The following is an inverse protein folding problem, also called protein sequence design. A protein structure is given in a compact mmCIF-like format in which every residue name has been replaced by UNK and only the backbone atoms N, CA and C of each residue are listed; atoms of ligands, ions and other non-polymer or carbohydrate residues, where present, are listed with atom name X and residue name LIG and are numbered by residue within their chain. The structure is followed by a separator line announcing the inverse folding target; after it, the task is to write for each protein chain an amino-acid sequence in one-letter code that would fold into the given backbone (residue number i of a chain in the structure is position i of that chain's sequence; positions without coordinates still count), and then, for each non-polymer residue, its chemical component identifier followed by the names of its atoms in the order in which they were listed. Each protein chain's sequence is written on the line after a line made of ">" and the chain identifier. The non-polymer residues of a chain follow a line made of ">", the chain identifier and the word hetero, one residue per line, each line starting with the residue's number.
data_IF_775727129110
#
_entry.id   IF_775727129110
#
_cell.length_a   1.000
_cell.length_b   1.000
_cell.length_c   1.000
_cell.angle_alpha   90.00
_cell.angle_beta   90.00
_cell.angle_gamma   90.00
#
_symmetry.space_group_name_H-M   'P 1'
#
loop_
_entity.id
_entity.type
_entity.pdbx_description
1 polymer ?
#
# COMPACT_ATOMS: atom_id res chain seq x y z
N UNK A 1 -46.23 -31.33 28.09
CA UNK A 1 -44.84 -30.67 27.83
C UNK A 1 -44.59 -29.54 27.22
N UNK A 2 -44.41 -28.36 28.00
CA UNK A 2 -43.99 -27.17 27.20
C UNK A 2 -42.61 -26.41 27.67
N UNK A 3 -41.80 -27.04 27.74
CA UNK A 3 -40.37 -27.36 28.67
C UNK A 3 -39.35 -27.13 27.53
N UNK A 4 -39.63 -26.61 26.43
CA UNK A 4 -38.49 -26.49 25.12
C UNK A 4 -38.52 -25.24 24.16
N UNK A 5 -38.63 -23.85 24.74
CA UNK A 5 -38.39 -23.05 24.35
C UNK A 5 -38.06 -21.72 24.72
N UNK A 6 -37.35 -22.10 25.89
CA UNK A 6 -36.34 -21.09 26.89
C UNK A 6 -34.36 -20.94 26.95
N UNK A 7 -33.85 -22.11 26.25
CA UNK A 7 -32.29 -21.54 26.13
C UNK A 7 -31.89 -20.88 24.85
N UNK A 8 -32.30 -20.65 23.75
CA UNK A 8 -32.17 -19.61 23.07
C UNK A 8 -32.57 -17.94 23.65
N UNK A 9 -31.31 -17.80 24.29
CA UNK A 9 -31.11 -16.46 24.54
C UNK A 9 -31.19 -15.38 23.20
N UNK A 10 -32.43 -14.92 22.85
CA UNK A 10 -32.31 -13.77 21.59
C UNK A 10 -32.09 -12.69 22.40
N UNK A 11 -31.03 -12.44 22.78
CA UNK A 11 -30.60 -11.39 23.37
C UNK A 11 -29.49 -10.59 22.70
N UNK A 12 -29.39 -9.62 22.50
CA UNK A 12 -28.15 -8.64 21.29
C UNK A 12 -27.38 -8.03 22.52
N UNK A 13 -26.36 -8.32 22.47
CA UNK A 13 -25.33 -7.69 23.07
C UNK A 13 -25.09 -6.45 21.85
N UNK A 14 -25.69 -5.32 22.80
CA UNK A 14 -25.66 -3.77 22.09
C UNK A 14 -24.21 -3.06 22.08
N UNK A 15 -23.66 -3.35 23.27
CA UNK A 15 -21.86 -3.49 23.51
C UNK A 15 -20.76 -3.52 22.29
N UNK A 16 -21.25 -5.19 22.12
CA UNK A 16 -20.66 -5.55 20.95
C UNK A 16 -21.05 -5.01 19.47
N UNK A 17 -21.91 -3.98 19.90
CA UNK A 17 -22.09 -3.35 18.02
C UNK A 17 -21.27 -2.04 17.96
N UNK A 18 -20.46 -1.68 18.80
CA UNK A 18 -19.48 -0.58 19.06
C UNK A 18 -18.66 -1.56 17.76
N UNK A 19 -17.70 -0.42 17.45
CA UNK A 19 -16.31 -0.32 16.43
C UNK A 19 -15.13 -0.33 17.22
N UNK A 20 -14.57 -1.01 17.77
CA UNK A 20 -13.25 -1.18 18.37
C UNK A 20 -11.98 -0.59 17.39
N UNK A 21 -11.21 0.56 17.66
CA UNK A 21 -10.71 1.00 16.92
C UNK A 21 -9.39 -0.23 16.11
N UNK A 22 -8.91 -0.82 17.24
CA UNK A 22 -7.61 -2.00 17.08
C UNK A 22 -8.18 -3.07 16.10
N UNK A 23 -9.13 -3.27 16.34
CA UNK A 23 -10.28 -4.57 15.74
C UNK A 23 -11.10 -4.14 14.27
N UNK A 24 -11.41 -2.93 14.13
CA UNK A 24 -11.89 -2.90 12.57
C UNK A 24 -10.56 -1.99 11.80
N UNK A 25 -10.57 -3.02 10.76
CA UNK A 25 -9.46 -3.12 9.55
C UNK A 25 -9.66 -1.37 8.80
N UNK A 26 -8.89 -0.79 8.78
CA UNK A 26 -8.68 0.73 8.36
C UNK A 26 -9.25 0.35 6.64
N UNK A 27 -10.16 0.92 6.18
CA UNK A 27 -11.46 0.96 5.08
C UNK A 27 -10.26 1.54 3.81
N UNK A 28 -8.92 2.06 3.65
CA UNK A 28 -7.86 2.41 2.49
C UNK A 28 -6.98 1.31 2.66
N UNK A 29 -6.80 0.53 2.81
CA UNK A 29 -5.39 -0.37 3.06
C UNK A 29 -4.14 -0.37 2.05
N UNK A 30 -4.66 0.21 0.92
CA UNK A 30 -3.26 0.39 -0.22
C UNK A 30 -2.63 1.72 0.12
N UNK A 31 -3.73 2.79 0.76
CA UNK A 31 -2.08 4.20 1.79
C UNK A 31 -1.83 3.62 2.59
N UNK A 32 -1.77 2.18 2.84
CA UNK A 32 -0.66 2.11 4.17
C UNK A 32 0.62 1.47 3.49
N UNK A 33 0.79 0.74 2.41
CA UNK A 33 1.76 0.53 1.74
C UNK A 33 2.30 1.48 1.06
N UNK A 34 3.82 1.86 1.30
CA UNK A 34 4.34 2.57 0.78
C UNK A 34 4.50 2.53 -0.61
N UNK A 35 4.81 3.85 -1.27
CA UNK A 35 5.77 3.55 -2.60
C UNK A 35 7.03 2.89 -2.91
N UNK A 36 7.04 2.16 -4.38
CA UNK A 36 8.18 1.29 -3.82
C UNK A 36 9.34 2.63 -4.70
N UNK A 37 10.40 2.59 -3.79
CA UNK A 37 11.12 3.01 -3.95
C UNK A 37 12.41 2.62 -4.93
N UNK A 38 12.82 4.13 -5.65
CA UNK A 38 13.82 2.95 -6.95
C UNK A 38 15.25 2.70 -6.30
N UNK A 39 15.26 1.73 -7.20
CA UNK A 39 16.72 1.08 -6.73
C UNK A 39 17.67 2.42 -6.98
N UNK A 40 18.87 1.16 -5.94
CA UNK A 40 20.02 2.45 -5.81
C UNK A 40 20.94 2.58 -7.19
N UNK A 41 21.24 3.28 -7.91
CA UNK A 41 22.08 3.92 -9.17
C UNK A 41 23.27 2.98 -9.12
N UNK A 42 23.06 2.30 -9.97
CA UNK A 42 25.19 1.54 -10.01
C UNK A 42 25.49 2.19 -11.99
N UNK A 43 26.48 2.48 -11.28
CA UNK A 43 27.35 3.27 -12.38
C UNK A 43 28.34 1.94 -13.31
N UNK A 44 27.84 2.20 -14.17
CA UNK A 44 29.41 0.93 -15.55
C UNK A 44 31.11 1.46 -15.38
N UNK A 45 31.41 1.00 -14.66
CA UNK A 45 33.04 1.31 -14.37
C UNK A 45 33.54 1.93 -15.54
N UNK A 46 34.72 3.03 -15.19
CA UNK A 46 35.38 3.98 -16.14
C UNK A 46 36.12 3.11 -16.92
N UNK A 47 36.14 3.77 -18.57
CA UNK A 47 36.94 3.01 -19.19
C UNK A 47 38.56 3.44 -19.38
N UNK A 48 39.26 2.52 -18.80
CA UNK A 48 40.70 2.52 -18.75
C UNK A 48 41.61 2.68 -20.49
N UNK A 49 42.67 3.64 -20.51
CA UNK A 49 43.56 3.69 -21.50
C UNK A 49 44.38 2.36 -21.06
N UNK A 50 44.66 1.92 -22.56
CA UNK A 50 45.13 0.60 -23.31
C UNK A 50 46.28 1.68 -23.80
N UNK A 51 48.06 1.19 -23.23
CA UNK A 51 48.87 2.03 -24.51
C UNK A 51 49.23 0.83 -25.20
N UNK A 52 49.24 1.36 -26.33
CA UNK A 52 50.04 0.31 -27.76
C UNK A 52 50.84 -0.32 -27.37
N UNK A 53 50.56 -1.71 -27.77
CA UNK A 53 51.92 -2.63 -27.81
C UNK A 53 53.13 -1.90 -28.83
N UNK A 54 54.32 -1.74 -28.29
CA UNK A 54 55.51 -1.87 -29.34
C UNK A 54 55.90 -2.25 -30.66
N UNK A 55 55.54 -1.81 -32.11
CA UNK A 55 55.79 -2.83 -33.17
C UNK A 55 56.58 -2.77 -33.28
N UNK A 56 56.89 -4.41 -33.47
CA UNK A 56 58.03 -5.64 -33.88
C UNK A 56 58.67 -5.26 -35.46
N UNK A 57 59.74 -4.84 -35.44
CA UNK A 57 60.71 -5.07 -36.97
C UNK A 57 61.10 -2.78 -37.20
N UNK A 58 62.54 -3.10 -37.70
CA UNK A 58 63.30 -2.76 -37.45
C UNK A 58 63.04 -1.22 -38.63
N UNK A 59 62.01 -1.34 -39.37
CA UNK A 59 61.77 0.22 -40.57
C UNK A 59 60.67 0.75 -40.23
N UNK A 60 60.67 1.96 -39.74
CA UNK A 60 59.19 2.84 -39.88
C UNK A 60 58.69 2.64 -38.28
N UNK A 61 59.55 2.25 -37.34
CA UNK A 61 59.15 1.90 -35.80
C UNK A 61 58.76 3.53 -35.16
N UNK A 62 59.44 4.62 -35.46
CA UNK A 62 59.03 6.08 -34.61
C UNK A 62 57.74 5.89 -35.60
N UNK A 63 57.27 5.96 -36.70
CA UNK A 63 56.27 6.45 -37.34
C UNK A 63 54.92 5.57 -37.02
N UNK A 64 55.08 4.43 -37.13
CA UNK A 64 54.49 3.06 -36.48
C UNK A 64 53.77 3.61 -35.15
N UNK A 65 54.35 3.82 -34.71
CA UNK A 65 54.30 3.55 -32.77
C UNK A 65 53.37 5.58 -32.77
N UNK A 66 53.75 6.58 -33.48
CA UNK A 66 53.37 7.48 -32.94
C UNK A 66 51.53 7.37 -33.51
N UNK A 67 51.65 6.64 -34.95
CA UNK A 67 50.20 6.38 -35.76
C UNK A 67 49.60 5.36 -34.91
N UNK A 68 50.38 4.37 -33.82
CA UNK A 68 49.47 3.77 -32.86
C UNK A 68 48.72 4.34 -31.31
N UNK A 69 49.78 5.20 -31.11
CA UNK A 69 49.36 6.06 -30.31
C UNK A 69 48.08 6.63 -30.01
N UNK A 70 48.27 7.34 -31.28
CA UNK A 70 47.07 8.35 -31.60
C UNK A 70 45.57 8.37 -32.22
N UNK A 71 45.81 6.74 -32.44
CA UNK A 71 44.82 6.01 -32.34
C UNK A 71 44.29 5.22 -31.32
N UNK A 72 45.11 4.89 -30.29
CA UNK A 72 45.03 4.33 -28.92
C UNK A 72 44.41 5.36 -28.32
N UNK A 73 44.85 6.94 -28.38
CA UNK A 73 44.21 8.19 -27.78
C UNK A 73 43.19 8.38 -28.46
N UNK A 74 42.43 8.96 -29.43
CA UNK A 74 41.46 8.57 -30.25
C UNK A 74 40.39 7.82 -29.44
N UNK A 75 40.88 6.22 -29.81
CA UNK A 75 39.93 5.09 -28.90
C UNK A 75 39.75 5.88 -27.52
N UNK A 76 40.55 5.84 -26.69
CA UNK A 76 40.07 6.20 -25.44
C UNK A 76 39.03 7.72 -24.73
N UNK A 77 39.76 8.25 -25.76
CA UNK A 77 38.74 9.36 -25.89
C UNK A 77 36.92 9.23 -26.23
N UNK A 78 36.74 8.25 -27.37
CA UNK A 78 35.69 7.87 -27.44
C UNK A 78 35.24 7.06 -26.68
N UNK A 79 35.76 5.94 -26.48
CA UNK A 79 35.29 5.45 -24.98
C UNK A 79 35.02 6.03 -23.79
N UNK A 80 35.27 7.05 -23.37
CA UNK A 80 35.15 8.05 -22.56
C UNK A 80 34.03 9.04 -22.62
N UNK A 81 34.19 9.16 -23.73
CA UNK A 81 32.96 10.15 -24.67
C UNK A 81 31.66 9.62 -24.17
N UNK A 82 31.38 8.37 -24.65
CA UNK A 82 30.01 7.06 -24.65
C UNK A 82 30.13 6.68 -23.17
N UNK A 83 31.17 6.43 -22.24
CA UNK A 83 30.51 6.33 -20.99
C UNK A 83 30.50 7.56 -20.40
N UNK A 84 30.56 8.53 -20.80
CA UNK A 84 30.46 10.17 -19.77
C UNK A 84 28.97 10.38 -20.48
N UNK A 85 28.55 10.26 -21.25
CA UNK A 85 27.37 10.03 -22.16
C UNK A 85 26.08 8.85 -20.96
N UNK A 86 26.70 7.71 -21.08
CA UNK A 86 25.84 6.49 -20.79
C UNK A 86 25.41 6.83 -18.95
N UNK A 87 26.59 7.52 -18.34
CA UNK A 87 26.61 7.62 -16.82
C UNK A 87 25.32 8.72 -16.58
N UNK A 88 25.57 9.87 -17.68
CA UNK A 88 24.86 11.39 -17.63
C UNK A 88 23.60 10.79 -17.86
N UNK A 89 23.02 9.82 -18.66
CA UNK A 89 21.97 9.39 -19.24
C UNK A 89 21.12 8.59 -17.60
N UNK A 90 22.37 7.93 -17.08
CA UNK A 90 21.50 6.92 -15.97
C UNK A 90 21.54 7.83 -14.38
N UNK A 91 22.03 8.49 -14.49
CA UNK A 91 22.25 9.77 -13.57
C UNK A 91 20.80 10.48 -13.67
N UNK A 92 20.35 11.56 -14.77
CA UNK A 92 19.56 12.39 -15.02
C UNK A 92 18.33 10.91 -15.13
N UNK A 93 18.18 9.99 -15.34
CA UNK A 93 16.51 8.87 -15.29
C UNK A 93 16.67 8.92 -13.46
N UNK A 94 17.89 8.49 -12.98
CA UNK A 94 17.59 7.97 -11.67
C UNK A 94 17.14 9.42 -11.01
N UNK A 95 17.51 10.24 -11.16
CA UNK A 95 17.41 11.57 -10.29
C UNK A 95 15.67 11.96 -10.50
N UNK A 96 15.29 11.66 -11.92
CA UNK A 96 13.79 11.84 -12.37
C UNK A 96 12.92 10.85 -11.50
N UNK A 97 13.61 9.53 -11.93
CA UNK A 97 12.45 9.13 -10.38
C UNK A 97 12.86 8.63 -9.33
N UNK A 98 13.75 9.26 -8.66
CA UNK A 98 13.70 9.69 -7.41
C UNK A 98 12.90 11.09 -6.94
N UNK A 99 12.34 11.84 -7.76
CA UNK A 99 11.92 13.14 -7.74
C UNK A 99 10.40 12.77 -8.11
N UNK A 100 9.66 12.10 -8.92
CA UNK A 100 8.90 11.21 -8.86
C UNK A 100 8.34 10.13 -7.61
N UNK A 101 9.37 9.67 -6.96
CA UNK A 101 9.01 8.87 -5.81
C UNK A 101 8.64 9.90 -4.64
N UNK A 102 9.59 10.41 -4.43
CA UNK A 102 9.43 11.74 -3.25
C UNK A 102 8.26 12.53 -3.39
N UNK A 103 7.64 13.11 -4.88
CA UNK A 103 6.00 13.08 -4.91
C UNK A 103 5.17 12.45 -4.45
N UNK A 104 4.85 11.23 -5.23
CA UNK A 104 3.93 10.30 -4.76
C UNK A 104 3.95 9.93 -3.40
N UNK A 105 5.51 9.80 -2.38
CA UNK A 105 5.28 9.47 -1.22
C UNK A 105 5.04 10.49 0.01
N UNK A 106 4.87 11.65 -0.76
CA UNK A 106 4.79 13.08 -0.08
C UNK A 106 2.98 12.76 -0.10
N UNK A 107 2.47 12.83 -1.48
CA UNK A 107 0.94 12.53 -1.47
C UNK A 107 0.76 11.56 -0.89
N UNK A 108 0.81 10.24 -0.68
CA UNK A 108 0.77 8.84 -0.30
C UNK A 108 -0.13 9.84 1.04
N UNK A 109 1.38 10.41 2.12
CA UNK A 109 1.63 10.44 3.43
C UNK A 109 0.37 11.21 3.95
N UNK A 110 0.21 12.41 2.94
CA UNK A 110 -1.11 13.68 3.20
C UNK A 110 -2.31 12.66 3.22
N UNK A 111 -2.53 11.95 2.11
CA UNK A 111 -4.03 11.18 1.97
C UNK A 111 -4.19 10.29 2.95
N UNK A 112 -2.88 9.55 3.31
CA UNK A 112 -3.32 8.52 4.13
C UNK A 112 -3.44 9.19 5.71
N UNK A 113 -3.05 10.41 5.90
CA UNK A 113 -2.96 11.02 7.44
C UNK A 113 -4.84 11.42 7.17
N UNK A 114 -5.04 12.36 5.79
CA UNK A 114 -6.66 12.67 6.00
C UNK A 114 -7.51 11.60 5.78
N UNK A 115 -7.29 10.61 5.19
CA UNK A 115 -8.35 9.22 5.27
C UNK A 115 -8.37 8.20 7.05
N UNK A 116 -6.93 8.28 7.64
CA UNK A 116 -7.10 8.60 9.30
C UNK A 116 -7.87 8.67 9.97
N UNK A 117 -7.84 10.05 9.95
CA UNK A 117 -8.61 11.56 10.61
C UNK A 117 -10.27 10.99 9.97
N UNK A 118 -10.61 10.90 9.51
CA UNK A 118 -11.66 10.58 8.52
C UNK A 118 -12.33 9.11 8.95
N UNK A 119 -11.94 8.32 8.79
CA UNK A 119 -11.82 6.82 9.52
C UNK A 119 -11.88 7.03 11.18
N UNK A 120 -11.38 7.70 11.71
CA UNK A 120 -11.46 7.66 13.47
C UNK A 120 -12.89 8.44 13.23
N UNK A 121 -13.15 9.52 12.57
CA UNK A 121 -14.13 9.90 13.33
C UNK A 121 -15.84 9.44 13.24
N UNK A 122 -15.66 8.35 11.65
CA UNK A 122 -16.71 7.91 11.24
C UNK A 122 -16.99 6.74 12.34
N UNK A 123 -15.45 6.31 12.96
CA UNK A 123 -15.59 5.31 13.55
C UNK A 123 -16.59 5.79 15.56
N UNK A 124 -15.98 7.29 15.77
CA UNK A 124 -16.57 7.82 17.03
C UNK A 124 -17.64 8.08 16.72
N UNK A 125 -18.34 8.40 15.29
CA UNK A 125 -19.44 8.89 15.33
C UNK A 125 -20.49 7.35 15.37
N UNK A 126 -20.05 6.35 14.54
CA UNK A 126 -20.88 5.48 15.15
C UNK A 126 -21.08 4.58 16.48
N UNK A 127 -19.81 4.84 17.48
CA UNK A 127 -19.86 4.69 19.07
C UNK A 127 -20.71 5.37 19.48
N UNK A 128 -20.88 6.83 19.32
CA UNK A 128 -21.79 7.50 19.72
C UNK A 128 -23.23 7.67 18.94
N UNK A 129 -23.50 6.73 18.11
CA UNK A 129 -25.30 6.27 17.82
C UNK A 129 -25.26 5.43 18.35
N UNK A 130 -24.62 4.35 18.59
CA UNK A 130 -24.79 2.97 19.76
C UNK A 130 -24.99 3.18 21.04
N UNK A 131 -24.26 4.23 21.23
CA UNK A 131 -24.62 5.14 23.05
C UNK A 131 -25.77 5.79 23.40
N UNK A 132 -26.40 6.45 21.96
CA UNK A 132 -27.54 7.38 21.97
C UNK A 132 -29.19 6.09 21.88
N UNK A 133 -27.98 5.06 20.77
CA UNK A 133 -29.44 4.07 20.61
C UNK A 133 -29.77 2.92 22.28
N UNK A 134 -28.66 3.12 23.03
CA UNK A 134 -28.70 2.25 24.41
C UNK A 134 -29.59 3.15 25.16
N UNK A 135 -29.13 4.88 25.19
CA UNK A 135 -30.03 5.72 26.22
C UNK A 135 -31.34 5.45 25.89
N UNK A 136 -31.60 5.87 24.71
CA UNK A 136 -33.22 6.14 23.97
C UNK A 136 -34.12 4.47 24.74
N UNK A 137 -33.17 3.56 24.13
CA UNK A 137 -33.80 2.36 24.33
C UNK A 137 -34.03 1.83 26.05
N UNK A 138 -32.81 2.52 26.97
CA UNK A 138 -32.87 2.39 28.55
C UNK A 138 -34.10 3.50 28.84
N UNK A 139 -34.92 4.75 28.56
CA UNK A 139 -35.96 5.37 28.36
C UNK A 139 -36.51 4.87 28.07
N UNK A 140 -37.10 4.12 27.37
CA UNK A 140 -38.39 3.41 26.65
C UNK A 140 -39.23 3.72 25.45
N UNK A 141 -37.81 4.69 24.31
CA UNK A 141 -38.44 5.46 23.25
C UNK A 141 -38.65 4.72 22.22
N UNK A 142 -39.81 4.82 21.72
CA UNK A 142 -41.17 3.60 21.13
C UNK A 142 -40.05 3.36 19.72
N UNK A 143 -39.34 4.51 19.26
CA UNK A 143 -38.87 3.91 18.01
C UNK A 143 -37.60 3.49 17.92
N UNK A 144 -36.67 3.53 19.33
CA UNK A 144 -35.50 2.73 19.81
C UNK A 144 -35.72 1.04 20.08
N UNK A 145 -36.94 1.12 20.97
CA UNK A 145 -37.68 -0.22 20.87
C UNK A 145 -37.87 -0.83 20.04
N UNK A 146 -38.18 -0.45 18.43
CA UNK A 146 -38.62 -1.05 17.47
C UNK A 146 -37.67 -1.81 16.82
N UNK A 147 -36.22 -0.58 17.02
CA UNK A 147 -35.17 -0.97 16.15
C UNK A 147 -34.77 -2.17 16.81
N UNK A 148 -34.77 -2.06 18.21
CA UNK A 148 -34.34 -3.24 19.06
C UNK A 148 -34.69 -4.66 18.19
N UNK A 149 -36.28 -4.45 18.45
CA UNK A 149 -36.78 -5.93 18.33
C UNK A 149 -36.46 -6.07 16.27
N UNK A 150 -36.38 -5.10 15.80
CA UNK A 150 -35.74 -5.56 14.00
C UNK A 150 -34.08 -6.65 14.33
N UNK A 151 -33.23 -5.90 15.12
CA UNK A 151 -31.98 -6.80 15.00
C UNK A 151 -32.07 -7.85 16.03
N UNK A 152 -33.03 -8.17 17.06
CA UNK A 152 -33.17 -9.40 17.54
C UNK A 152 -33.43 -10.09 16.75
N UNK A 153 -34.57 -9.84 15.93
CA UNK A 153 -35.63 -10.65 14.98
C UNK A 153 -34.59 -10.73 13.99
N UNK A 154 -33.75 -10.16 12.96
CA UNK A 154 -32.52 -10.72 12.16
C UNK A 154 -31.85 -11.42 12.42
N UNK A 155 -31.71 -11.62 14.07
CA UNK A 155 -30.06 -12.17 14.54
C UNK A 155 -30.60 -13.51 14.79
N UNK A 156 -32.04 -13.71 15.00
CA UNK A 156 -32.78 -14.84 15.55
C UNK A 156 -32.72 -15.96 14.85
N UNK A 157 -32.40 -17.20 14.62
CA UNK A 157 -32.44 -18.39 14.30
C UNK A 157 -34.24 -19.20 14.15
N UNK A 158 -35.13 -18.61 13.63
CA UNK A 158 -36.79 -19.45 13.80
C UNK A 158 -36.83 -20.97 13.03
N UNK A 159 -36.83 -21.95 13.65
CA UNK A 159 -37.21 -23.33 13.12
C UNK A 159 -38.54 -23.21 12.31
N UNK A 160 -38.27 -23.25 11.15
CA UNK A 160 -39.45 -22.92 9.93
C UNK A 160 -40.25 -24.69 10.39
N UNK A 161 -40.39 -25.21 11.04
CA UNK A 161 -41.27 -26.25 11.25
C UNK A 161 -42.37 -26.02 11.97
N UNK A 162 -43.49 -24.92 12.05
CA UNK A 162 -44.41 -25.04 12.67
C UNK A 162 -45.03 -26.23 12.09
N UNK A 163 -45.70 -27.93 12.43
CA UNK A 163 -45.98 -28.64 12.50
C UNK A 163 -47.44 -28.56 11.91
N UNK A 164 -48.07 -28.57 10.82
CA UNK A 164 -49.76 -28.18 10.51
C UNK A 164 -50.02 -29.65 11.10
N UNK A 165 -50.85 -29.29 12.35
CA UNK A 165 -52.10 -30.39 13.31
C UNK A 165 -53.18 -29.72 13.43
N UNK A 166 -53.80 -30.35 13.21
CA UNK A 166 -54.16 -31.86 12.65
C UNK A 166 -54.85 -32.27 10.87
N UNK A 167 -54.66 -33.43 10.59
CA UNK A 167 -55.96 -33.54 9.10
C UNK A 167 -56.39 -34.73 9.99
N UNK A 168 -57.64 -34.84 9.75
CA UNK A 168 -59.19 -35.93 10.48
C UNK A 168 -59.99 -35.27 11.93
#
# INVERSE_FOLDING_TARGET
>A
MLEATIDVDDYVDLEALRKLEEKTPFDRPALEVPAVRPKQLTLPSEPKFVEPEKPTGFFGKKRKLAEAQEKATQADEARKAQWTEKVTALQSKHEHDMIAYEAAEADRIEALAKEKARFQEDLQLHNQSIDQFISNLSYGDAAAVQEYISLVVENSIYPVTAPLWPPA
#
